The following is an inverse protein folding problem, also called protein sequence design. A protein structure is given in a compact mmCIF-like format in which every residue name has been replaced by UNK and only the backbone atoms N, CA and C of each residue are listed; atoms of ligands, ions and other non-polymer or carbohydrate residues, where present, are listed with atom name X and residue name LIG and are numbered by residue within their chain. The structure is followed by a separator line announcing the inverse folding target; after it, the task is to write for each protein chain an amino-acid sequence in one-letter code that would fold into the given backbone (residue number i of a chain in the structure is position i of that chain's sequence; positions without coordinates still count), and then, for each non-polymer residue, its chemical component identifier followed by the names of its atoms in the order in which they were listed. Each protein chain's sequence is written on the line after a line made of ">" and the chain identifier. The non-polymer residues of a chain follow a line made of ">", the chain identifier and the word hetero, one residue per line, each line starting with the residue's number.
data_IF_291481427394
#
_entry.id   IF_291481427394
#
_cell.length_a   1.000
_cell.length_b   1.000
_cell.length_c   1.000
_cell.angle_alpha   90.00
_cell.angle_beta   90.00
_cell.angle_gamma   90.00
#
_symmetry.space_group_name_H-M   'P 1'
#
loop_
_entity.id
_entity.type
_entity.pdbx_description
1 polymer ?
#
# COMPACT_ATOMS: atom_id res chain seq x y z
N UNK A 1 -2.38 -0.61 -14.57
CA UNK A 1 -0.61 -0.21 -14.21
C UNK A 1 -0.39 0.72 -13.71
N UNK A 2 -0.54 2.18 -14.51
CA UNK A 2 -0.71 3.31 -13.93
C UNK A 2 -0.55 3.43 -12.59
N UNK A 3 -2.23 3.07 -12.01
CA UNK A 3 -3.06 3.26 -10.87
C UNK A 3 -1.49 3.20 -9.57
N UNK A 4 -1.02 1.80 -9.74
CA UNK A 4 -0.76 0.91 -8.97
C UNK A 4 1.07 1.55 -9.02
N UNK A 5 1.61 1.77 -10.31
CA UNK A 5 3.02 2.50 -9.94
C UNK A 5 3.03 4.01 -9.59
N UNK A 6 2.07 4.67 -9.37
CA UNK A 6 1.69 5.85 -8.73
C UNK A 6 1.49 5.29 -6.92
N UNK A 7 0.44 4.44 -6.84
CA UNK A 7 0.26 4.05 -5.52
C UNK A 7 1.93 3.67 -4.57
N UNK A 8 2.52 2.98 -5.55
CA UNK A 8 3.53 2.66 -5.04
C UNK A 8 4.41 4.12 -4.49
N UNK A 9 4.40 5.37 -5.49
CA UNK A 9 5.28 6.16 -5.00
C UNK A 9 4.69 6.72 -3.15
N UNK A 10 3.65 6.28 -2.52
CA UNK A 10 3.40 6.86 -1.36
C UNK A 10 4.44 5.71 -0.61
N UNK A 11 4.66 4.67 -0.66
CA UNK A 11 5.28 3.93 0.33
C UNK A 11 6.92 4.02 -0.13
N UNK A 12 7.48 5.00 -1.32
CA UNK A 12 8.69 5.61 -1.21
C UNK A 12 9.40 6.49 -1.14
N UNK A 13 8.28 7.59 -0.24
CA UNK A 13 8.58 9.01 0.39
C UNK A 13 9.76 8.84 1.65
N UNK A 14 10.32 9.77 1.79
CA UNK A 14 11.13 10.11 2.99
C UNK A 14 10.82 9.67 4.73
N UNK A 15 9.35 10.35 4.38
CA UNK A 15 8.60 10.80 5.72
C UNK A 15 7.01 10.77 5.52
N UNK A 16 6.66 10.84 6.33
CA UNK A 16 5.40 10.45 6.55
C UNK A 16 3.86 11.54 5.65
N UNK A 17 4.77 12.88 6.20
CA UNK A 17 4.35 14.28 5.38
C UNK A 17 4.04 13.77 4.02
N UNK A 18 5.36 14.15 3.55
CA UNK A 18 5.42 13.80 2.01
C UNK A 18 4.67 12.79 1.59
N UNK A 19 4.51 11.19 1.99
CA UNK A 19 3.53 10.27 2.18
C UNK A 19 2.39 10.81 1.73
N UNK A 20 1.99 11.94 2.68
CA UNK A 20 0.36 11.82 3.50
C UNK A 20 0.00 12.82 2.00
N UNK A 21 1.26 13.54 1.59
CA UNK A 21 0.84 14.93 0.43
C UNK A 21 0.20 13.80 -0.82
N UNK A 22 1.22 12.96 -1.28
CA UNK A 22 1.44 12.16 -2.40
C UNK A 22 0.11 11.08 -2.19
N UNK A 23 -0.29 10.95 -1.47
CA UNK A 23 -1.01 10.14 -1.06
C UNK A 23 -2.82 10.94 -1.22
N UNK A 24 -2.89 12.03 -0.75
CA UNK A 24 -3.90 12.73 -1.13
C UNK A 24 -3.88 13.63 -2.76
N UNK A 25 -2.93 13.67 -3.31
CA UNK A 25 -2.62 13.65 -4.92
C UNK A 25 -3.26 12.91 -5.53
N UNK A 26 -3.04 11.36 -5.10
CA UNK A 26 -3.35 10.44 -5.32
C UNK A 26 -5.31 10.20 -5.58
N UNK A 27 -5.37 10.53 -4.29
CA UNK A 27 -6.90 10.50 -3.69
C UNK A 27 -7.62 11.33 -5.07
N UNK A 28 -7.23 12.74 -5.33
CA UNK A 28 -7.76 14.25 -6.15
C UNK A 28 -7.92 13.27 -7.86
N UNK A 29 -6.68 12.90 -7.97
CA UNK A 29 -6.35 11.69 -9.00
C UNK A 29 -7.58 11.19 -9.50
N UNK A 30 -7.61 9.90 -8.66
CA UNK A 30 -8.41 8.86 -8.79
C UNK A 30 -9.61 9.02 -8.39
N UNK A 31 -9.71 9.24 -7.55
CA UNK A 31 -11.51 9.25 -6.81
C UNK A 31 -12.37 9.59 -7.86
N UNK A 32 -12.16 9.75 -9.06
CA UNK A 32 -13.64 9.75 -9.81
C UNK A 32 -13.71 8.70 -10.63
N UNK A 33 -12.30 8.12 -10.71
CA UNK A 33 -12.48 6.42 -11.48
C UNK A 33 -12.95 5.45 -10.62
N UNK A 34 -12.03 5.11 -9.29
CA UNK A 34 -12.25 4.29 -8.20
C UNK A 34 -12.52 4.71 -7.31
N UNK A 35 -13.94 5.16 -6.57
CA UNK A 35 -14.62 6.01 -6.02
C UNK A 35 -14.56 5.16 -4.34
N UNK A 36 -15.11 3.87 -4.91
CA UNK A 36 -14.70 2.90 -4.11
C UNK A 36 -13.78 2.32 -3.29
N UNK A 37 -12.42 1.84 -4.23
CA UNK A 37 -11.21 1.59 -3.61
C UNK A 37 -10.66 2.94 -2.78
N UNK A 38 -10.56 4.14 -3.51
CA UNK A 38 -10.37 5.84 -2.72
C UNK A 38 -11.15 6.11 -0.96
N UNK A 39 -12.56 5.40 -0.91
CA UNK A 39 -13.33 5.34 0.00
C UNK A 39 -12.43 4.33 0.81
N UNK A 40 -12.48 3.25 0.65
CA UNK A 40 -11.45 1.94 1.56
C UNK A 40 -10.14 2.52 1.92
N UNK A 41 -9.73 2.94 1.33
CA UNK A 41 -8.22 3.46 1.70
C UNK A 41 -8.37 4.88 2.38
N UNK A 42 -9.21 5.71 2.29
CA UNK A 42 -9.42 6.91 3.64
C UNK A 42 -9.58 6.36 4.96
N UNK A 43 -10.85 5.10 4.39
CA UNK A 43 -11.25 4.59 5.99
C UNK A 43 -9.87 3.59 6.90
N UNK A 44 -9.05 3.11 5.85
CA UNK A 44 -7.38 2.87 6.53
C UNK A 44 -6.06 3.84 6.85
N UNK A 45 -6.23 4.92 5.95
CA UNK A 45 -5.32 6.36 5.72
C UNK A 45 -4.38 6.38 7.26
N UNK A 46 -5.10 6.17 8.56
CA UNK A 46 -3.99 5.73 9.77
C UNK A 46 -3.13 5.01 10.11
N UNK A 47 -3.71 4.20 9.72
CA UNK A 47 -3.10 2.45 9.54
C UNK A 47 -1.90 2.52 8.46
N UNK A 48 -2.11 2.96 7.26
CA UNK A 48 -1.74 2.87 6.13
C UNK A 48 -0.71 3.36 6.10
N UNK A 49 -0.51 4.13 6.98
CA UNK A 49 1.11 5.61 7.08
C UNK A 49 1.52 4.91 8.31
N UNK A 50 1.30 3.89 9.07
CA UNK A 50 1.72 3.94 10.42
C UNK A 50 3.31 3.37 10.01
N UNK A 51 3.10 2.57 9.08
CA UNK A 51 4.76 1.99 8.82
C UNK A 51 5.95 3.14 8.84
N UNK A 52 5.88 4.14 8.70
CA UNK A 52 6.61 5.33 8.84
C UNK A 52 7.60 5.44 9.92
N UNK A 53 6.39 5.18 11.16
CA UNK A 53 7.21 4.90 12.70
C UNK A 53 8.32 4.13 12.61
N UNK A 54 8.51 3.27 11.42
CA UNK A 54 9.30 2.11 11.62
C UNK A 54 10.76 2.70 11.45
N UNK A 55 12.19 2.42 11.59
CA UNK A 55 13.86 2.53 10.66
C UNK A 55 13.34 2.33 8.83
N UNK A 56 13.63 3.15 8.27
CA UNK A 56 13.98 2.91 7.27
C UNK A 56 13.89 1.14 6.43
N UNK A 57 15.51 0.66 7.04
CA UNK A 57 15.41 -0.23 7.24
C UNK A 57 14.70 -1.68 7.20
N UNK A 58 13.53 -1.55 7.85
CA UNK A 58 12.79 -2.89 7.98
C UNK A 58 11.43 -2.07 7.16
N UNK A 59 11.12 -0.66 6.86
CA UNK A 59 9.91 -0.54 6.27
C UNK A 59 9.99 -1.64 5.12
N UNK A 60 10.84 -1.58 4.40
CA UNK A 60 10.60 -2.95 2.64
C UNK A 60 10.17 -4.24 3.12
N UNK A 61 10.51 -4.31 4.24
CA UNK A 61 9.46 -6.25 4.48
C UNK A 61 7.93 -5.74 5.41
N UNK A 62 7.89 -4.43 5.80
CA UNK A 62 6.44 -4.34 6.10
C UNK A 62 5.50 -4.44 5.05
N UNK A 63 6.12 -3.26 4.22
CA UNK A 63 4.99 -3.16 3.03
C UNK A 63 5.36 -4.05 1.77
N UNK A 64 6.13 -4.87 1.97
CA UNK A 64 6.38 -6.04 0.79
C UNK A 64 5.12 -7.30 1.10
N UNK A 65 4.86 -7.79 -0.10
CA UNK A 65 3.64 -8.80 0.01
C UNK A 65 4.30 -10.30 0.02
N UNK A 66 5.73 -10.15 -0.59
CA UNK A 66 6.07 -11.20 -0.53
C UNK A 66 6.23 -12.47 0.35
N UNK A 67 5.89 -12.33 1.33
CA UNK A 67 5.92 -13.43 2.63
C UNK A 67 4.28 -13.95 2.90
N UNK A 68 3.85 -12.77 2.75
CA UNK A 68 2.64 -13.51 2.71
C UNK A 68 1.91 -14.17 1.34
N UNK A 69 2.74 -13.83 0.00
CA UNK A 69 2.12 -14.21 -0.95
C UNK A 69 2.91 -15.82 -1.16
N UNK A 70 4.04 -15.12 -0.37
CA UNK A 70 4.68 -17.38 -0.66
C UNK A 70 3.99 -18.37 0.04
N UNK A 71 3.59 -17.89 1.29
CA UNK A 71 2.90 -18.40 1.99
C UNK A 71 1.63 -19.06 1.54
N UNK A 72 0.32 -18.00 1.06
CA UNK A 72 -0.92 -18.51 0.19
C UNK A 72 -0.52 -19.25 -0.81
N UNK A 73 0.56 -19.18 -1.10
CA UNK A 73 0.71 -19.95 -2.56
C UNK A 73 1.55 -20.93 -1.75
N UNK A 74 2.25 -21.64 -1.11
CA UNK A 74 2.07 -22.85 -0.29
C UNK A 74 0.62 -23.63 -0.10
N UNK A 75 0.06 -22.62 0.77
CA UNK A 75 -1.51 -23.24 0.94
C UNK A 75 -1.89 -23.79 -0.14
N UNK A 76 -2.53 -22.64 -1.08
CA UNK A 76 -3.20 -23.23 -2.30
C UNK A 76 -2.63 -24.57 -3.30
N UNK A 77 -1.57 -24.67 -2.80
CA UNK A 77 -1.15 -26.13 -3.91
C UNK A 77 -1.43 -26.92 -2.96
N UNK A 78 -0.82 -27.31 -1.41
CA UNK A 78 -1.30 -28.11 -0.62
C UNK A 78 -3.12 -28.56 -0.20
N UNK A 79 -4.19 -27.68 -0.72
CA UNK A 79 -5.38 -27.41 -0.52
C UNK A 79 -5.82 -28.01 -2.08
N UNK A 80 -4.69 -27.97 -2.64
CA UNK A 80 -5.76 -28.41 -4.41
C UNK A 80 -5.95 -29.86 -4.22
N UNK A 81 -7.15 -30.84 -4.68
CA UNK A 81 -7.72 -31.63 -4.57
C UNK A 81 -6.76 -32.64 -5.51
#
# INVERSE_FOLDING_TARGET
>A
EKIMNEFKQVHQQTNKEEATAVLHDFYTKWGKVYSHVIRSLKDIEPDLLVFYNYPKQIRASIYSTNMIESFNNVIKRKAKP
#
